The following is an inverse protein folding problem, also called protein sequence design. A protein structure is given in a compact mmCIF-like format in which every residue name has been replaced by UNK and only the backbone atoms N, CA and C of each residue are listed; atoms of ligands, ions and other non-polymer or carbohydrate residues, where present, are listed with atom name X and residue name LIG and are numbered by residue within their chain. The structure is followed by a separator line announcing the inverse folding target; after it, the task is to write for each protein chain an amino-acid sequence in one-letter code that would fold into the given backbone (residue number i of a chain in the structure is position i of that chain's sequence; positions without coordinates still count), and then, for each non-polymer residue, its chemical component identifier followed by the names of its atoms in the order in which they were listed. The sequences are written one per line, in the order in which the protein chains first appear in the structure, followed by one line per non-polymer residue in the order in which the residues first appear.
data_IF_608401104286
#
_entry.id   IF_608401104286
#
_cell.length_a   1.000
_cell.length_b   1.000
_cell.length_c   1.000
_cell.angle_alpha   90.00
_cell.angle_beta   90.00
_cell.angle_gamma   90.00
#
_symmetry.space_group_name_H-M   'P 1'
#
loop_
_entity.id
_entity.type
_entity.pdbx_description
1 polymer ?
#
# COMPACT_ATOMS: atom_id res chain seq x y z
N UNK A 1 65.82 18.06 -11.69
CA UNK A 1 64.76 16.95 -11.83
C UNK A 1 63.96 16.64 -10.53
N UNK A 2 62.68 17.18 -10.78
CA UNK A 2 61.94 16.98 -9.07
C UNK A 2 61.59 18.14 -8.54
N UNK A 3 60.77 18.70 -7.95
CA UNK A 3 59.12 18.74 -7.99
C UNK A 3 58.27 19.95 -7.94
N UNK A 4 57.54 20.55 -8.08
CA UNK A 4 55.95 20.67 -7.67
C UNK A 4 55.69 21.67 -6.74
N UNK A 5 55.89 22.93 -6.60
CA UNK A 5 53.94 23.34 -6.59
C UNK A 5 53.20 21.90 -6.29
N UNK A 6 52.18 23.04 -5.17
CA UNK A 6 51.02 23.64 -5.14
C UNK A 6 50.77 24.03 -3.98
N UNK A 7 49.88 24.83 -3.71
CA UNK A 7 48.90 25.72 -2.71
C UNK A 7 47.49 24.92 -2.48
N UNK A 8 47.76 24.85 -1.28
CA UNK A 8 46.55 24.01 -0.95
C UNK A 8 45.63 24.47 0.53
N UNK A 9 44.98 25.98 -0.52
CA UNK A 9 43.29 26.04 -0.74
C UNK A 9 42.87 25.94 0.82
N UNK A 10 42.71 26.74 1.88
CA UNK A 10 41.75 26.63 2.73
C UNK A 10 40.39 26.37 2.05
N UNK A 11 39.44 25.44 2.00
CA UNK A 11 38.27 25.07 1.67
C UNK A 11 37.90 23.92 2.60
N UNK A 12 37.51 24.43 3.69
CA UNK A 12 36.81 23.13 4.65
C UNK A 12 35.28 23.38 4.13
N UNK A 13 35.42 22.12 3.43
CA UNK A 13 33.84 21.74 3.22
C UNK A 13 32.80 21.26 4.33
N UNK A 14 31.87 22.32 4.37
CA UNK A 14 31.10 22.42 5.01
C UNK A 14 30.27 21.06 4.77
N UNK A 15 29.96 20.32 5.60
CA UNK A 15 29.22 18.69 5.79
C UNK A 15 28.11 19.56 4.98
N UNK A 16 27.40 19.48 4.34
CA UNK A 16 25.78 19.46 3.69
C UNK A 16 25.54 18.08 4.29
N UNK A 17 24.43 18.56 5.42
CA UNK A 17 23.60 17.55 6.00
C UNK A 17 22.38 17.58 4.51
N UNK A 18 22.81 16.99 4.03
CA UNK A 18 21.99 16.34 2.88
C UNK A 18 20.78 15.82 3.87
N UNK A 19 19.70 16.60 4.47
CA UNK A 19 18.60 16.11 4.71
C UNK A 19 17.69 14.99 3.95
N UNK A 20 18.22 13.55 3.67
CA UNK A 20 17.69 12.51 3.08
C UNK A 20 16.50 12.66 3.92
N UNK A 21 15.50 13.79 3.45
CA UNK A 21 13.80 13.39 4.08
C UNK A 21 13.77 11.57 3.19
N UNK A 22 13.81 10.82 3.93
CA UNK A 22 13.71 9.30 3.77
C UNK A 22 12.03 9.86 3.35
N UNK A 23 11.82 8.88 2.07
CA UNK A 23 10.23 9.11 1.63
C UNK A 23 9.44 8.89 2.28
N UNK A 24 8.29 10.06 2.73
CA UNK A 24 7.50 9.54 4.03
C UNK A 24 7.00 8.07 4.17
N UNK A 25 7.25 7.37 4.85
CA UNK A 25 7.26 5.98 5.29
C UNK A 25 5.95 5.80 4.41
N UNK A 26 6.19 4.89 2.72
CA UNK A 26 5.35 4.44 2.17
C UNK A 26 3.27 4.04 2.11
N UNK A 27 3.00 5.03 2.84
CA UNK A 27 1.91 4.87 3.49
C UNK A 27 1.12 3.86 2.79
N UNK A 28 0.78 2.78 3.06
CA UNK A 28 -0.06 1.57 2.84
C UNK A 28 -1.33 2.07 2.14
N UNK A 29 -2.23 2.96 2.62
CA UNK A 29 -3.65 3.45 2.73
C UNK A 29 -3.36 4.65 1.68
N UNK A 30 -2.48 5.64 2.11
CA UNK A 30 -2.17 7.15 1.09
C UNK A 30 -2.12 7.15 -0.66
N UNK A 31 -3.19 7.82 -1.05
CA UNK A 31 -3.64 7.82 -2.35
C UNK A 31 -4.28 6.15 -3.10
N UNK A 32 -4.93 5.33 -1.57
CA UNK A 32 -5.60 4.52 -1.69
C UNK A 32 -7.10 4.45 -2.36
N UNK A 33 -7.85 5.67 -1.73
CA UNK A 33 -9.29 5.56 -2.32
C UNK A 33 -9.57 6.72 -2.94
N UNK A 34 -10.39 6.11 -3.85
CA UNK A 34 -10.41 7.06 -5.06
C UNK A 34 -11.97 6.74 -5.34
N UNK A 35 -12.49 8.06 -6.11
CA UNK A 35 -14.13 8.14 -6.36
C UNK A 35 -14.82 7.27 -7.18
N UNK A 36 -16.05 6.65 -7.37
CA UNK A 36 -16.21 5.48 -7.81
C UNK A 36 -16.13 6.20 -9.76
N UNK A 37 -15.81 4.74 -10.29
CA UNK A 37 -15.28 5.19 -11.89
C UNK A 37 -14.29 6.38 -12.02
N UNK A 38 -13.44 6.44 -11.12
CA UNK A 38 -12.49 7.40 -11.31
C UNK A 38 -10.76 6.52 -12.03
N UNK A 39 -11.15 5.60 -11.44
CA UNK A 39 -9.90 4.98 -12.14
C UNK A 39 -10.15 4.11 -13.71
N UNK A 40 -9.38 5.44 -14.18
CA UNK A 40 -9.05 4.70 -15.59
C UNK A 40 -7.86 3.49 -16.13
N UNK A 41 -8.22 2.62 -15.02
CA UNK A 41 -6.94 1.26 -15.35
C UNK A 41 -8.01 0.43 -16.01
N UNK A 42 -7.33 -0.36 -16.91
CA UNK A 42 -8.29 -1.41 -17.48
C UNK A 42 -8.07 -2.76 -16.07
N UNK A 43 -7.36 -2.78 -15.19
CA UNK A 43 -7.49 -3.18 -13.83
C UNK A 43 -8.59 -4.26 -13.71
N UNK A 44 -8.83 -5.25 -13.63
CA UNK A 44 -10.19 -5.68 -12.29
C UNK A 44 -10.60 -4.95 -11.71
N UNK A 45 -11.84 -5.20 -11.67
CA UNK A 45 -12.66 -4.20 -10.95
C UNK A 45 -13.12 -5.36 -9.76
N UNK A 46 -13.21 -5.13 -8.55
CA UNK A 46 -14.10 -6.11 -7.65
C UNK A 46 -14.59 -5.72 -6.78
N UNK A 47 -16.17 -6.22 -6.70
CA UNK A 47 -17.10 -5.52 -5.35
C UNK A 47 -16.25 -6.31 -3.80
N UNK A 48 -16.17 -5.38 -3.27
CA UNK A 48 -16.01 -6.40 -2.31
C UNK A 48 -17.00 -6.63 -0.62
N UNK A 49 -17.99 -6.15 -1.56
CA UNK A 49 -19.68 -6.72 -0.61
C UNK A 49 -19.85 -7.50 -0.65
N UNK A 50 -19.38 -8.59 -2.20
CA UNK A 50 -19.45 -10.41 -2.23
C UNK A 50 -19.08 -11.39 -1.25
N UNK A 51 -19.48 -12.16 -1.16
CA UNK A 51 -19.51 -13.68 0.09
C UNK A 51 -17.88 -13.51 0.04
N UNK A 52 -17.38 -13.47 1.47
CA UNK A 52 -16.09 -13.70 2.07
C UNK A 52 -15.14 -14.81 0.78
N UNK A 53 -15.83 -15.82 0.93
CA UNK A 53 -15.45 -16.97 0.39
C UNK A 53 -15.36 -17.07 -1.79
N UNK A 54 -16.15 -15.80 -2.35
CA UNK A 54 -15.81 -15.80 -3.23
C UNK A 54 -14.80 -14.27 -4.01
N UNK A 55 -14.58 -13.94 -2.33
CA UNK A 55 -13.74 -12.62 -2.46
C UNK A 55 -12.42 -13.28 -2.39
N UNK A 56 -12.73 -14.38 -0.78
CA UNK A 56 -11.31 -14.91 -0.63
C UNK A 56 -10.71 -16.00 -1.93
N UNK A 57 -11.40 -16.39 -3.12
CA UNK A 57 -11.17 -17.21 -3.49
C UNK A 57 -10.54 -16.29 -5.04
N UNK A 58 -11.13 -14.42 -5.31
CA UNK A 58 -10.58 -13.96 -6.11
C UNK A 58 -9.13 -13.36 -5.54
N UNK A 59 -8.92 -13.20 -4.39
CA UNK A 59 -7.30 -13.11 -4.39
C UNK A 59 -6.61 -13.41 -3.54
N UNK A 60 -7.38 -15.18 -3.57
CA UNK A 60 -6.06 -16.39 -3.63
C UNK A 60 -5.59 -16.41 -5.29
N UNK A 61 -5.77 -15.78 -6.17
CA UNK A 61 -5.88 -15.44 -7.58
C UNK A 61 -4.71 -14.66 -7.85
N UNK A 62 -4.73 -13.63 -6.76
CA UNK A 62 -3.77 -12.20 -7.48
C UNK A 62 -2.52 -12.29 -7.56
N UNK A 63 -2.14 -12.54 -6.31
CA UNK A 63 -0.06 -12.89 -6.77
C UNK A 63 0.21 -13.67 -7.48
N UNK A 64 -0.93 -13.97 -7.94
CA UNK A 64 -0.50 -15.25 -9.52
C UNK A 64 -0.72 -14.42 -10.45
N UNK A 65 -1.49 -12.89 -10.77
CA UNK A 65 -1.53 -12.24 -11.74
C UNK A 65 -0.40 -11.26 -12.07
N UNK A 66 -0.01 -10.36 -12.79
CA UNK A 66 0.90 -9.51 -13.32
C UNK A 66 0.20 -8.25 -13.39
N UNK A 67 -1.26 -8.07 -13.06
CA UNK A 67 -1.61 -7.02 -13.02
C UNK A 67 -2.87 -6.84 -11.78
N UNK A 68 -2.61 -6.00 -11.06
CA UNK A 68 -3.32 -5.35 -9.47
C UNK A 68 -4.81 -5.31 -9.98
N UNK A 69 -5.27 -5.11 -9.18
CA UNK A 69 -7.17 -5.16 -9.00
C UNK A 69 -7.43 -3.75 -8.16
N UNK A 70 -8.77 -3.20 -8.51
CA UNK A 70 -9.57 -2.17 -7.82
C UNK A 70 -10.91 -2.91 -7.04
N UNK A 71 -10.54 -2.58 -5.91
CA UNK A 71 -11.79 -3.22 -4.86
C UNK A 71 -12.77 -2.28 -5.15
N UNK A 72 -14.08 -2.43 -4.72
CA UNK A 72 -15.27 -1.38 -4.55
C UNK A 72 -15.74 -1.61 -3.33
N UNK A 73 -16.22 -0.99 -2.40
CA UNK A 73 -16.98 -0.87 -1.31
C UNK A 73 -17.26 0.72 -1.10
N UNK A 74 -18.45 0.46 -0.29
CA UNK A 74 -19.05 1.99 0.61
C UNK A 74 -18.82 1.23 2.00
N UNK A 75 -18.39 0.14 2.31
CA UNK A 75 -17.93 0.02 3.70
C UNK A 75 -16.92 0.51 4.05
N UNK A 76 -16.32 0.90 5.17
CA UNK A 76 -15.20 1.21 5.78
C UNK A 76 -14.31 0.29 6.11
N UNK A 77 -15.40 -1.06 6.76
CA UNK A 77 -14.69 -1.98 7.83
C UNK A 77 -14.70 -2.56 6.95
N UNK A 78 -15.29 -3.10 5.32
CA UNK A 78 -15.26 -3.87 4.51
C UNK A 78 -13.65 -3.45 3.41
N UNK A 79 -13.58 -1.89 3.73
CA UNK A 79 -12.47 -1.31 2.82
C UNK A 79 -11.12 -2.05 3.78
N UNK A 80 -11.22 -2.27 4.96
CA UNK A 80 -9.86 -2.72 5.94
C UNK A 80 -10.16 -4.02 5.74
N UNK A 81 -11.04 -4.87 5.90
CA UNK A 81 -11.34 -6.21 5.38
C UNK A 81 -10.27 -6.60 4.33
N UNK A 82 -10.40 -5.80 3.39
CA UNK A 82 -10.00 -6.07 1.99
C UNK A 82 -8.52 -6.16 1.79
N UNK A 83 -7.84 -4.88 2.88
CA UNK A 83 -6.52 -4.09 2.65
C UNK A 83 -5.74 -5.44 3.66
N UNK A 84 -6.56 -6.15 4.83
CA UNK A 84 -5.82 -7.41 5.60
C UNK A 84 -6.36 -8.25 4.79
N UNK A 85 -7.03 -8.88 4.38
CA UNK A 85 -7.18 -10.01 3.26
C UNK A 85 -6.03 -9.88 1.81
N UNK A 86 -5.92 -8.68 1.68
CA UNK A 86 -4.76 -8.94 0.39
C UNK A 86 -3.19 -8.76 0.63
N UNK A 87 -3.26 -8.17 1.80
CA UNK A 87 -1.76 -8.68 3.03
C UNK A 87 -2.15 -10.51 2.98
N UNK A 88 -2.70 -10.78 3.25
CA UNK A 88 -2.82 -11.98 3.95
C UNK A 88 -2.80 -12.58 2.64
N UNK A 89 -3.17 -12.57 1.48
CA UNK A 89 -3.40 -13.32 0.16
C UNK A 89 -1.77 -13.49 -0.67
N UNK A 90 -1.01 -12.28 -0.14
CA UNK A 90 0.77 -12.15 -0.79
C UNK A 90 1.30 -13.11 0.04
N UNK A 91 0.98 -13.05 1.34
CA UNK A 91 1.90 -13.34 2.83
C UNK A 91 1.42 -14.96 2.94
N UNK A 92 0.72 -15.44 2.06
CA UNK A 92 0.38 -16.58 2.42
C UNK A 92 -0.98 -17.13 3.82
N UNK A 93 -1.15 -16.43 4.53
CA UNK A 93 -2.44 -16.65 5.13
C UNK A 93 -3.54 -16.59 5.28
N UNK A 94 -4.10 -16.92 6.06
CA UNK A 94 -5.81 -17.32 6.45
C UNK A 94 -6.38 -15.87 5.51
N UNK A 95 -6.74 -15.98 3.97
CA UNK A 95 -7.62 -14.58 3.75
C UNK A 95 -8.97 -15.05 4.65
N UNK A 96 -9.52 -15.79 4.84
CA UNK A 96 -11.10 -15.88 5.17
C UNK A 96 -11.31 -15.36 6.88
N UNK A 97 -10.45 -15.38 7.30
CA UNK A 97 -10.11 -14.78 8.48
C UNK A 97 -9.51 -13.85 8.72
N UNK A 98 -8.87 -13.02 7.92
CA UNK A 98 -8.43 -11.57 7.74
C UNK A 98 -9.35 -10.88 7.43
N UNK A 99 -10.63 -11.64 6.38
CA UNK A 99 -11.83 -10.91 6.36
C UNK A 99 -12.79 -10.58 7.49
N UNK A 100 -12.76 -11.85 8.22
CA UNK A 100 -13.80 -11.85 9.42
C UNK A 100 -13.34 -10.96 10.38
N UNK A 101 -12.10 -11.36 10.33
CA UNK A 101 -11.03 -10.70 11.59
C UNK A 101 -9.70 -9.84 11.49
N UNK A 102 -9.61 -8.84 11.15
CA UNK A 102 -8.50 -7.60 10.26
C UNK A 102 -7.94 -7.69 10.96
N UNK A 103 -6.27 -8.21 11.09
CA UNK A 103 -5.16 -7.72 11.83
C UNK A 103 -4.51 -6.50 11.60
N UNK A 104 -4.89 -5.16 12.38
CA UNK A 104 -4.53 -4.19 11.99
C UNK A 104 -2.93 -3.58 12.70
N UNK A 105 -2.58 -4.79 13.15
CA UNK A 105 -0.93 -4.90 14.10
C UNK A 105 -0.68 -5.43 13.02
N UNK A 106 -0.84 -6.45 12.48
CA UNK A 106 0.05 -6.93 11.25
C UNK A 106 0.38 -6.24 10.31
N UNK A 107 -0.82 -5.70 9.52
CA UNK A 107 -0.49 -4.75 8.60
C UNK A 107 -0.37 -3.35 9.00
N UNK A 108 -0.09 -3.01 9.98
CA UNK A 108 0.98 -1.80 10.36
C UNK A 108 2.64 -2.12 10.77
N UNK A 109 2.89 -3.45 11.12
CA UNK A 109 3.97 -4.22 11.07
C UNK A 109 4.58 -4.31 9.69
N UNK A 110 3.98 -4.11 9.05
CA UNK A 110 4.06 -4.72 7.22
C UNK A 110 5.92 -3.99 7.29
N UNK A 111 6.97 -4.73 6.65
CA UNK A 111 8.07 -4.48 6.16
C UNK A 111 7.84 -4.25 5.18
N UNK A 112 8.86 -2.90 4.32
CA UNK A 112 8.58 -2.06 3.09
C UNK A 112 8.16 -2.79 2.11
N UNK A 113 9.17 -4.16 1.89
CA UNK A 113 8.25 -4.79 0.41
C UNK A 113 7.35 -5.45 0.57
N UNK A 114 6.36 -5.38 1.28
CA UNK A 114 5.22 -6.14 1.63
C UNK A 114 4.01 -5.25 1.56
N UNK A 115 4.37 -4.06 1.76
CA UNK A 115 3.46 -2.71 1.42
C UNK A 115 3.94 -2.54 -0.06
N UNK A 116 4.99 -2.20 -0.47
CA UNK A 116 5.06 -2.00 -2.10
C UNK A 116 3.85 -3.21 -2.99
N UNK A 117 4.52 -4.48 -1.90
CA UNK A 117 3.71 -5.93 -2.97
C UNK A 117 2.24 -5.61 -3.05
N UNK A 118 1.29 -5.32 -1.70
CA UNK A 118 0.41 -4.37 -1.79
C UNK A 118 -0.12 -4.00 -2.43
N UNK A 119 0.49 -2.85 -2.78
CA UNK A 119 -0.06 -1.46 -3.56
C UNK A 119 0.38 -1.62 -5.44
N UNK A 120 1.04 -2.50 -5.47
CA UNK A 120 1.09 -3.18 -6.83
C UNK A 120 -0.21 -4.21 -7.06
N UNK A 121 -0.14 -4.97 -6.35
CA UNK A 121 -1.95 -5.51 -6.02
C UNK A 121 -3.16 -4.89 -5.96
N UNK A 122 -3.10 -4.07 -5.20
CA UNK A 122 -4.34 -3.11 -4.75
C UNK A 122 -3.60 -2.19 -5.55
N UNK A 123 -4.64 -1.82 -6.59
CA UNK A 123 -4.39 -0.61 -7.43
C UNK A 123 -5.28 0.87 -6.12
N UNK A 124 -6.51 0.45 -6.08
CA UNK A 124 -7.46 1.68 -5.84
C UNK A 124 -8.46 1.16 -4.97
N UNK A 125 -9.43 1.30 -3.87
CA UNK A 125 -10.31 1.32 -4.12
C UNK A 125 -11.35 2.36 -4.18
N UNK A 126 -12.31 1.75 -4.89
CA UNK A 126 -13.52 2.93 -5.31
C UNK A 126 -14.66 2.96 -4.66
N UNK A 127 -14.95 4.09 -4.08
CA UNK A 127 -16.21 4.53 -2.98
C UNK A 127 -17.08 5.64 -3.50
N UNK A 128 -18.33 5.62 -3.22
CA UNK A 128 -19.07 7.14 -3.05
C UNK A 128 -18.81 7.46 -1.99
N UNK A 129 -18.51 7.09 -1.23
CA UNK A 129 -18.39 8.09 0.20
C UNK A 129 -16.32 7.55 0.84
N UNK A 130 -15.93 8.72 0.50
CA UNK A 130 -14.37 8.88 0.38
C UNK A 130 -13.76 9.55 1.91
N UNK A 131 -14.87 10.03 2.71
CA UNK A 131 -14.65 10.42 3.85
C UNK A 131 -14.43 9.19 4.73
N UNK A 132 -15.33 8.35 4.57
CA UNK A 132 -15.88 7.44 5.88
C UNK A 132 -14.37 6.19 5.00
N UNK A 133 -14.46 6.07 4.43
CA UNK A 133 -13.30 5.18 3.92
C UNK A 133 -11.94 5.53 4.39
N UNK A 134 -11.79 6.92 4.50
CA UNK A 134 -10.45 7.19 4.48
C UNK A 134 -10.32 7.19 6.05
N UNK A 135 -11.23 7.26 6.79
CA UNK A 135 -11.36 7.29 8.27
C UNK A 135 -11.03 5.90 8.52
N UNK A 136 -11.88 5.01 8.40
CA UNK A 136 -11.48 3.63 8.56
C UNK A 136 -10.54 3.30 8.43
N UNK A 137 -9.77 3.32 7.40
CA UNK A 137 -8.25 3.69 6.57
C UNK A 137 -7.08 4.02 7.86
N UNK A 138 -7.64 5.36 8.17
CA UNK A 138 -6.55 6.12 8.90
C UNK A 138 -6.16 4.82 10.06
N UNK A 139 -7.13 4.15 10.81
CA UNK A 139 -6.47 2.66 11.63
C UNK A 139 -5.08 2.37 11.71
N UNK A 140 -4.98 2.02 10.14
CA UNK A 140 -3.53 1.70 9.58
C UNK A 140 -2.59 2.63 9.37
N UNK A 141 -3.03 4.24 9.75
CA UNK A 141 -1.82 4.84 9.70
C UNK A 141 -1.02 4.60 11.04
N UNK A 142 0.54 5.27 11.11
CA UNK A 142 0.79 5.33 12.04
C UNK A 142 0.96 5.89 13.37
#
# INVERSE_FOLDING_TARGET
MTHDDHDDNAKHSEPVLVTLSAPARKSLVADLVRPLNSAKSSAPTIDADIPDEELAAFLAGIPHTDTGYIARTESGERAVAVVAATVAAICGFDIIGALRNPDIDFVRSLKPPAIEATRTVLLAIETSSEAQLREALATFAP
#
